data_IF_125794049854
#
_entry.id   IF_125794049854
#
_cell.length_a   1.000
_cell.length_b   1.000
_cell.length_c   1.000
_cell.angle_alpha   90.00
_cell.angle_beta   90.00
_cell.angle_gamma   90.00
#
_symmetry.space_group_name_H-M   'P 1'
#
loop_
_entity.id
_entity.type
_entity.pdbx_description
1 polymer ?
#
# COMPACT_ATOMS: atom_id res chain seq x y z
N UNK A 1 13.10 -5.83 13.12
CA UNK A 1 11.49 -6.14 12.82
C UNK A 1 11.48 -7.51 13.15
N UNK A 2 10.41 -8.44 14.14
CA UNK A 2 10.05 -9.11 13.78
C UNK A 2 8.94 -9.88 12.53
N UNK A 3 7.93 -11.42 12.26
CA UNK A 3 7.41 -11.50 11.42
C UNK A 3 6.63 -10.70 12.04
N UNK A 4 5.51 -10.78 13.40
CA UNK A 4 4.67 -10.04 14.08
C UNK A 4 4.49 -8.65 14.07
N UNK A 5 6.05 -8.36 14.22
CA UNK A 5 5.79 -6.32 13.78
C UNK A 5 5.42 -6.16 12.59
N UNK A 6 5.82 -6.25 11.52
CA UNK A 6 6.09 -6.24 10.42
C UNK A 6 4.08 -6.57 10.24
N UNK A 7 3.29 -8.18 10.38
CA UNK A 7 1.94 -8.13 10.36
C UNK A 7 1.19 -6.93 11.37
N UNK A 8 1.36 -6.31 12.54
CA UNK A 8 1.04 -5.16 13.11
C UNK A 8 0.81 -4.49 12.33
N UNK A 9 2.30 -3.83 11.54
CA UNK A 9 2.13 -2.78 10.80
C UNK A 9 1.30 -2.60 9.77
N UNK A 10 1.13 -3.73 8.87
CA UNK A 10 0.71 -4.04 7.59
C UNK A 10 -0.87 -3.75 7.82
N UNK A 11 -1.46 -4.46 9.10
CA UNK A 11 -2.50 -4.43 9.87
C UNK A 11 -3.05 -2.89 9.98
N UNK A 12 -2.16 -2.30 10.74
CA UNK A 12 -2.45 -0.84 11.28
C UNK A 12 -2.35 -0.12 9.92
N UNK A 13 -1.37 -0.24 8.95
CA UNK A 13 -1.69 0.68 7.91
C UNK A 13 -2.41 0.72 6.08
N UNK A 14 -3.10 -1.50 6.44
CA UNK A 14 -4.29 -1.26 5.98
C UNK A 14 -5.30 -0.77 6.30
N UNK A 15 -6.13 -0.35 7.79
CA UNK A 15 -6.43 0.16 8.79
C UNK A 15 -6.89 1.81 8.36
N UNK A 16 -5.96 2.18 8.47
CA UNK A 16 -5.56 3.74 8.51
C UNK A 16 -5.89 3.91 6.24
N UNK A 17 -5.69 3.20 5.57
CA UNK A 17 -5.79 3.34 4.36
C UNK A 17 -7.22 3.28 4.13
N UNK A 18 -8.03 2.52 4.78
CA UNK A 18 -9.44 2.08 4.55
C UNK A 18 -10.35 3.15 4.96
N UNK A 19 -9.57 3.55 6.45
CA UNK A 19 -10.46 4.90 7.23
C UNK A 19 -10.18 6.35 6.61
N UNK A 20 -9.14 6.45 4.85
CA UNK A 20 -8.70 7.53 4.56
C UNK A 20 -9.31 7.47 3.22
N UNK A 21 -9.93 8.51 2.64
CA UNK A 21 -10.11 8.76 1.41
C UNK A 21 -9.83 8.90 0.31
N UNK A 22 -9.78 8.40 -0.91
CA UNK A 22 -9.32 7.88 -1.99
C UNK A 22 -7.74 8.89 -2.37
N UNK A 23 -8.07 10.37 -2.13
CA UNK A 23 -7.43 11.19 -2.81
C UNK A 23 -5.61 11.22 -1.24
N UNK A 24 -6.12 10.87 -0.35
CA UNK A 24 -5.20 10.63 0.54
C UNK A 24 -4.57 9.38 0.80
N UNK A 25 -5.40 8.12 0.43
CA UNK A 25 -4.52 7.17 0.10
C UNK A 25 -3.32 6.84 -0.23
N UNK A 26 -3.22 7.82 -1.34
CA UNK A 26 -1.99 7.86 -2.12
C UNK A 26 -0.66 8.29 -1.68
N UNK A 27 -0.87 9.14 -0.53
CA UNK A 27 0.22 9.24 0.44
C UNK A 27 0.83 8.21 1.53
N UNK A 28 -0.33 7.25 1.65
CA UNK A 28 0.07 5.99 2.27
C UNK A 28 0.84 4.74 1.35
N UNK A 29 0.40 5.13 -0.24
CA UNK A 29 1.18 4.19 -0.93
C UNK A 29 2.62 4.24 -1.24
N UNK A 30 3.10 4.83 -0.69
CA UNK A 30 4.93 5.22 -0.40
C UNK A 30 5.31 4.18 0.80
N UNK A 31 4.66 4.84 2.21
CA UNK A 31 4.48 3.78 3.42
C UNK A 31 4.50 1.95 3.09
N UNK A 32 3.17 1.73 2.50
CA UNK A 32 2.83 0.73 2.20
C UNK A 32 4.03 -0.51 1.47
N UNK A 33 3.99 0.09 0.43
CA UNK A 33 5.12 -0.70 -0.77
C UNK A 33 6.71 -0.32 0.12
N UNK A 34 7.36 0.47 0.56
CA UNK A 34 8.34 0.00 1.37
C UNK A 34 8.24 -0.64 2.84
N UNK A 35 7.12 -0.79 3.21
CA UNK A 35 7.14 -2.00 4.12
C UNK A 35 6.32 -3.00 3.74
N UNK A 36 6.14 -3.35 2.44
CA UNK A 36 6.37 -4.52 1.65
C UNK A 36 7.94 -5.29 0.93
N UNK A 37 8.73 -4.25 0.19
CA UNK A 37 9.95 -4.04 0.22
C UNK A 37 10.62 -4.91 1.37
N UNK A 38 10.54 -3.97 2.84
CA UNK A 38 11.12 -4.68 4.02
C UNK A 38 10.97 -5.77 4.02
N UNK A 39 9.80 -6.27 3.96
CA UNK A 39 9.47 -7.61 4.27
C UNK A 39 10.43 -9.07 3.08
N UNK A 40 10.08 -8.62 1.94
CA UNK A 40 10.36 -9.19 0.84
C UNK A 40 12.08 -9.18 1.01
N UNK A 41 12.40 -8.32 1.92
CA UNK A 41 14.42 -8.10 1.79
C UNK A 41 14.63 -8.48 3.07
N UNK A 42 13.89 -9.09 4.19
CA UNK A 42 13.77 -9.70 5.13
C UNK A 42 13.49 -11.56 4.78
N UNK A 43 12.65 -11.61 3.69
CA UNK A 43 12.31 -13.04 3.48
C UNK A 43 11.27 -13.31 4.35
N UNK A 44 10.31 -12.48 4.33
CA UNK A 44 9.07 -12.61 4.96
C UNK A 44 8.37 -12.97 3.99
N UNK A 45 6.94 -13.98 4.27
CA UNK A 45 5.67 -13.71 3.90
C UNK A 45 5.02 -12.71 3.86
N UNK A 46 5.11 -11.79 3.18
CA UNK A 46 3.80 -10.81 2.65
C UNK A 46 2.37 -11.28 2.32
N UNK A 47 1.53 -11.09 3.53
CA UNK A 47 -0.14 -11.23 3.51
C UNK A 47 -0.57 -10.90 1.79
N UNK A 48 -1.30 -11.87 0.77
CA UNK A 48 -1.76 -11.17 0.07
C UNK A 48 -2.51 -9.93 -0.37
N UNK A 49 -3.72 -9.67 1.07
CA UNK A 49 -4.38 -8.82 1.11
C UNK A 49 -3.47 -7.39 0.87
N UNK A 50 -2.34 -7.45 1.01
CA UNK A 50 -1.61 -6.42 1.45
C UNK A 50 -0.81 -6.09 0.26
N UNK A 51 -0.36 -7.37 -0.71
CA UNK A 51 -0.15 -7.07 -1.93
C UNK A 51 -1.42 -6.36 -2.91
N UNK A 52 -2.67 -6.94 -2.77
CA UNK A 52 -3.86 -6.72 -3.45
C UNK A 52 -3.84 -5.34 -3.06
N UNK A 53 -3.68 -4.62 -1.67
CA UNK A 53 -3.77 -3.23 -1.54
C UNK A 53 -3.01 -2.24 -2.61
N UNK A 54 -1.48 -2.95 -2.44
CA UNK A 54 -0.56 -1.98 -2.76
C UNK A 54 -0.76 -1.76 -4.19
N UNK A 55 -1.12 -3.04 -4.93
CA UNK A 55 -1.09 -3.22 -6.54
C UNK A 55 -2.66 -2.46 -6.61
N UNK A 56 -4.00 -2.16 -6.00
CA UNK A 56 -5.08 -1.70 -6.02
C UNK A 56 -4.67 -0.21 -6.12
N UNK A 57 -3.79 0.15 -5.12
CA UNK A 57 -3.13 1.53 -4.91
C UNK A 57 -2.41 2.05 -6.12
N UNK A 58 -1.54 0.84 -6.74
CA UNK A 58 -0.65 1.70 -7.71
C UNK A 58 -1.70 1.84 -8.94
N UNK A 59 -2.62 1.19 -9.16
CA UNK A 59 -3.51 1.07 -10.40
C UNK A 59 -4.18 2.57 -10.57
N UNK A 60 -4.74 3.30 -9.42
CA UNK A 60 -5.76 4.45 -9.40
C UNK A 60 -4.61 5.32 -9.45
N UNK A 61 -3.03 5.29 -9.11
CA UNK A 61 -2.04 5.91 -9.81
C UNK A 61 -2.29 6.35 -11.42
N UNK A 62 -2.28 5.34 -11.52
CA UNK A 62 -2.40 5.62 -13.55
C UNK A 62 -3.43 6.03 -13.90
N UNK A 63 -4.79 5.39 -13.66
CA UNK A 63 -6.23 6.31 -13.37
C UNK A 63 -6.22 7.83 -13.81
N UNK A 64 -5.41 8.29 -12.64
CA UNK A 64 -5.52 9.75 -11.69
C UNK A 64 -5.02 10.39 -12.78
N UNK A 65 -3.79 9.94 -13.38
CA UNK A 65 -2.79 10.71 -14.21
C UNK A 65 -3.41 11.04 -15.54
N UNK A 66 -4.63 9.74 -16.25
CA UNK A 66 -5.32 10.00 -17.55
C UNK A 66 -6.16 11.04 -17.79
N UNK A 67 -6.91 11.30 -16.43
CA UNK A 67 -7.76 12.17 -16.21
C UNK A 67 -7.78 13.43 -16.13
N UNK A 68 -6.79 13.88 -16.46
CA UNK A 68 -5.81 15.15 -17.02
C UNK A 68 -5.56 15.60 -18.34
N UNK A 69 -5.79 14.78 -19.28
CA UNK A 69 -5.66 14.76 -20.64
C UNK A 69 -6.80 15.44 -21.41
N UNK A 70 -6.87 17.45 -21.04
CA UNK A 70 -7.80 17.44 -21.87
C UNK A 70 -8.06 17.71 -23.08
N UNK A 71 -8.79 17.11 -23.79
CA UNK A 71 -8.84 16.60 -25.47
C UNK A 71 -9.36 18.20 -25.90
#
# INVERSE_FOLDING_TARGET
MTKDEFERAFEALSQRIAALPEAERQACRGELHALVERAEAAGLHIPEAVLSLDEQLSDAAIEAQFDNLPL
#
